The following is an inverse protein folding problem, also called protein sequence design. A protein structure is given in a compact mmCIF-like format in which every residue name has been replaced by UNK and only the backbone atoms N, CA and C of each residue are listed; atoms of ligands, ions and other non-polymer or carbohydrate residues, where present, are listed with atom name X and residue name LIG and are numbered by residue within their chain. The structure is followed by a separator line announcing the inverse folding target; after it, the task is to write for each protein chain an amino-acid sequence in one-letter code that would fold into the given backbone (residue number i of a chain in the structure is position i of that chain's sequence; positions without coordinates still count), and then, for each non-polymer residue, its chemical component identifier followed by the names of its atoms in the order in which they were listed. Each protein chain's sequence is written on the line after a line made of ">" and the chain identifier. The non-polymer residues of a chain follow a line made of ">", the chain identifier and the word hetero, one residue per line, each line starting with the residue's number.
data_IF_519054738125
#
_entry.id   IF_519054738125
#
_cell.length_a   1.000
_cell.length_b   1.000
_cell.length_c   1.000
_cell.angle_alpha   90.00
_cell.angle_beta   90.00
_cell.angle_gamma   90.00
#
_symmetry.space_group_name_H-M   'P 1'
#
loop_
_entity.id
_entity.type
_entity.pdbx_description
1 polymer ?
#
# COMPACT_ATOMS: atom_id res chain seq x y z
N UNK A 1 23.91 -8.48 0.03
CA UNK A 1 23.57 -7.04 -0.05
C UNK A 1 23.04 -6.18 0.64
N UNK A 2 24.45 -5.38 0.90
CA UNK A 2 24.09 -4.72 1.99
C UNK A 2 22.85 -3.63 1.54
N UNK A 3 21.77 -3.17 2.11
CA UNK A 3 21.16 -1.58 1.62
C UNK A 3 22.34 -0.56 2.12
N UNK A 4 22.08 0.04 1.43
CA UNK A 4 22.65 1.73 1.68
C UNK A 4 21.59 2.14 2.74
N UNK A 5 21.69 2.52 3.65
CA UNK A 5 20.53 3.64 4.83
C UNK A 5 21.02 4.64 5.08
N UNK A 6 21.18 5.47 3.86
CA UNK A 6 22.00 6.63 4.15
C UNK A 6 21.47 7.61 5.03
N UNK A 7 20.76 7.08 6.12
CA UNK A 7 19.86 8.39 7.11
C UNK A 7 18.78 7.19 8.06
N UNK A 8 18.68 7.39 9.34
CA UNK A 8 17.82 7.02 10.07
C UNK A 8 16.57 8.57 9.95
N UNK A 9 15.41 7.98 10.26
CA UNK A 9 14.14 9.24 10.82
C UNK A 9 14.45 9.35 12.10
N UNK A 10 14.53 10.49 12.18
CA UNK A 10 14.02 11.07 13.99
C UNK A 10 13.24 10.71 14.58
N UNK A 11 13.39 10.60 15.83
CA UNK A 11 12.62 10.08 17.32
C UNK A 11 10.97 10.17 16.42
N UNK A 12 11.11 12.01 16.67
CA UNK A 12 9.64 12.66 16.55
C UNK A 12 8.66 11.81 15.26
N UNK A 13 9.28 11.73 14.12
CA UNK A 13 8.47 10.75 12.85
C UNK A 13 8.34 9.42 12.77
N UNK A 14 9.31 8.41 13.91
CA UNK A 14 9.48 7.06 14.08
C UNK A 14 8.23 6.61 15.05
N UNK A 15 7.20 7.44 15.75
CA UNK A 15 6.53 6.85 16.37
C UNK A 15 5.38 5.67 15.58
N UNK A 16 4.95 5.17 16.50
CA UNK A 16 3.83 4.09 16.09
C UNK A 16 2.65 4.70 15.08
N UNK A 17 1.86 6.14 15.36
CA UNK A 17 0.93 6.54 14.93
C UNK A 17 1.76 7.94 13.59
N UNK A 18 3.25 7.53 13.54
CA UNK A 18 3.42 8.88 12.74
C UNK A 18 2.78 8.38 11.17
N UNK A 19 2.15 9.08 10.27
CA UNK A 19 1.42 8.89 8.85
C UNK A 19 2.68 8.29 8.11
N UNK A 20 2.54 7.68 7.32
CA UNK A 20 3.59 7.26 5.83
C UNK A 20 4.30 8.74 5.21
N UNK A 21 2.69 9.32 5.20
CA UNK A 21 3.34 10.98 4.45
C UNK A 21 4.99 11.58 5.26
N UNK A 22 4.75 11.92 6.13
CA UNK A 22 5.89 12.32 6.89
C UNK A 22 7.14 11.65 6.86
N UNK A 23 7.11 10.35 6.99
CA UNK A 23 8.54 9.48 6.59
C UNK A 23 9.31 9.44 5.40
N UNK A 24 7.87 9.88 4.37
CA UNK A 24 8.00 10.18 2.89
C UNK A 24 8.71 11.54 2.75
N UNK A 25 8.12 12.48 2.98
CA UNK A 25 8.54 13.66 2.92
C UNK A 25 9.43 14.14 3.64
N UNK A 26 10.30 13.21 4.22
CA UNK A 26 11.58 13.67 5.14
C UNK A 26 12.67 12.86 4.23
N UNK A 27 12.22 11.94 3.46
CA UNK A 27 13.03 11.41 2.63
C UNK A 27 13.27 11.83 1.51
N UNK A 28 12.57 11.95 1.19
CA UNK A 28 12.20 13.17 -0.39
C UNK A 28 13.25 14.59 -0.03
N UNK A 29 13.28 15.20 1.22
CA UNK A 29 13.60 16.22 1.34
C UNK A 29 15.25 16.00 2.13
N UNK A 30 15.93 14.38 2.47
CA UNK A 30 16.89 14.77 2.13
C UNK A 30 17.97 13.84 0.81
N UNK A 31 17.01 13.30 0.05
CA UNK A 31 17.46 12.81 -1.09
C UNK A 31 17.45 13.72 -2.29
N UNK A 32 16.62 14.88 -1.93
CA UNK A 32 17.28 15.95 -3.32
C UNK A 32 18.24 16.96 -2.56
N UNK A 33 18.43 17.01 -1.09
CA UNK A 33 19.72 17.61 -0.89
C UNK A 33 20.83 17.19 -2.03
N UNK A 34 21.26 16.17 -2.08
CA UNK A 34 22.32 15.07 -2.66
C UNK A 34 21.77 15.06 -4.23
N UNK A 35 20.81 14.64 -4.83
CA UNK A 35 20.20 13.82 -5.96
C UNK A 35 19.58 14.35 -6.96
N UNK A 36 19.09 15.81 -7.13
CA UNK A 36 18.23 16.38 -7.23
C UNK A 36 16.50 16.35 -7.16
N UNK A 37 16.11 16.67 -7.70
CA UNK A 37 14.59 16.83 -7.89
C UNK A 37 14.17 15.29 -8.46
N UNK A 38 13.25 14.84 -7.33
CA UNK A 38 12.15 13.63 -7.99
C UNK A 38 10.53 13.84 -8.23
N UNK A 39 10.29 12.89 -9.32
CA UNK A 39 8.54 13.53 -9.71
C UNK A 39 7.71 12.67 -9.05
N UNK A 40 8.25 11.57 -8.63
CA UNK A 40 7.29 9.76 -8.65
C UNK A 40 7.88 9.46 -7.02
N UNK A 41 6.91 8.51 -6.30
CA UNK A 41 7.81 8.09 -4.64
C UNK A 41 6.60 6.23 -4.95
N UNK A 42 7.93 5.42 -4.72
CA UNK A 42 7.50 3.93 -4.09
C UNK A 42 7.15 4.02 -2.76
N UNK A 43 6.09 3.55 -2.44
CA UNK A 43 6.39 3.42 -1.78
C UNK A 43 6.31 1.85 -0.71
N UNK A 44 7.25 1.06 -0.31
CA UNK A 44 6.99 -0.35 -0.48
C UNK A 44 6.76 -0.96 1.23
N UNK A 45 6.08 -1.47 1.89
CA UNK A 45 5.91 -1.33 3.39
C UNK A 45 6.59 -3.06 3.73
N UNK A 46 7.29 -2.92 4.74
CA UNK A 46 8.66 -4.02 4.82
C UNK A 46 7.18 -5.20 5.71
N UNK A 47 6.37 -5.00 5.77
CA UNK A 47 5.29 -6.24 6.21
C UNK A 47 5.22 -7.29 5.01
N UNK A 48 5.14 -6.89 4.00
CA UNK A 48 5.12 -7.34 2.57
C UNK A 48 6.44 -7.90 1.97
N UNK A 49 6.92 -8.84 2.14
CA UNK A 49 8.22 -9.14 2.10
C UNK A 49 8.93 -9.92 0.22
N UNK A 50 7.44 -10.90 0.26
CA UNK A 50 7.56 -11.34 -1.15
C UNK A 50 6.73 -10.02 -2.34
N UNK A 51 7.94 -9.82 -3.16
CA UNK A 51 7.86 -8.97 -4.32
C UNK A 51 8.41 -9.54 -5.21
N UNK A 52 8.09 -9.90 -6.81
CA UNK A 52 8.89 -10.01 -7.82
C UNK A 52 9.21 -8.87 -8.57
N UNK A 53 9.89 -8.63 -9.64
CA UNK A 53 10.34 -8.06 -10.23
C UNK A 53 9.27 -7.74 -11.53
N UNK A 54 8.96 -8.56 -11.82
CA UNK A 54 8.38 -8.91 -12.82
C UNK A 54 6.44 -8.33 -12.39
N UNK A 55 6.36 -8.66 -11.15
CA UNK A 55 5.16 -7.55 -10.91
C UNK A 55 5.58 -5.76 -10.76
N UNK A 56 6.64 -5.86 -9.98
CA UNK A 56 7.05 -4.36 -9.74
C UNK A 56 6.94 -3.15 -11.39
N UNK A 57 7.94 -4.06 -12.24
CA UNK A 57 7.65 -3.79 -13.44
C UNK A 57 6.51 -3.19 -14.56
N UNK A 58 5.69 -4.31 -14.28
CA UNK A 58 4.00 -4.07 -14.60
C UNK A 58 3.37 -2.75 -13.95
N UNK A 59 3.70 -2.66 -12.70
CA UNK A 59 2.70 -1.65 -11.71
C UNK A 59 3.59 -0.41 -12.26
N UNK A 60 4.98 -0.33 -12.46
CA UNK A 60 5.41 0.94 -12.80
C UNK A 60 5.02 1.50 -13.85
N UNK A 61 5.03 0.68 -14.50
CA UNK A 61 4.59 0.80 -16.54
C UNK A 61 2.96 1.41 -16.84
N UNK A 62 2.18 0.65 -15.40
CA UNK A 62 0.60 1.02 -15.44
C UNK A 62 0.66 2.75 -14.54
N UNK A 63 1.34 3.01 -13.61
CA UNK A 63 1.76 4.20 -13.25
C UNK A 63 2.35 5.41 -14.18
N UNK A 64 3.23 5.05 -14.71
CA UNK A 64 3.54 6.07 -15.68
C UNK A 64 2.68 6.24 -16.49
N UNK A 65 1.53 5.15 -17.39
CA UNK A 65 0.48 5.83 -18.36
C UNK A 65 -0.79 6.70 -17.59
N UNK A 66 -0.62 6.74 -16.19
CA UNK A 66 -1.31 7.74 -15.64
C UNK A 66 -1.25 8.28 -14.17
N UNK A 67 -0.25 9.43 -14.25
CA UNK A 67 0.22 9.91 -12.91
C UNK A 67 -0.60 11.05 -12.21
N UNK A 68 -1.99 11.25 -13.15
CA UNK A 68 -2.93 12.15 -12.65
C UNK A 68 -3.46 11.77 -11.35
N UNK A 69 -3.47 10.31 -10.89
CA UNK A 69 -3.72 9.63 -9.17
C UNK A 69 -3.02 8.92 -9.04
N UNK A 70 -2.76 8.38 -7.37
CA UNK A 70 -1.79 7.98 -7.08
C UNK A 70 -2.52 5.88 -7.69
N UNK A 71 -1.42 5.05 -7.14
CA UNK A 71 -1.96 3.55 -7.64
C UNK A 71 -1.65 3.15 -6.72
N UNK A 72 -2.21 2.20 -6.32
CA UNK A 72 -2.13 0.85 -5.28
C UNK A 72 -2.46 -0.70 -5.62
N UNK A 73 -1.55 -1.47 -5.39
CA UNK A 73 -1.61 -2.76 -5.37
C UNK A 73 -2.93 -3.23 -4.47
N UNK A 74 -3.62 -4.20 -5.21
CA UNK A 74 -4.64 -4.80 -4.05
C UNK A 74 -4.82 -6.18 -4.70
N UNK A 75 -5.98 -7.03 -3.36
CA UNK A 75 -6.19 -8.46 -3.96
C UNK A 75 -7.57 -8.24 -3.91
N UNK A 76 -8.10 -9.09 -4.75
CA UNK A 76 -9.59 -9.33 -4.74
C UNK A 76 -9.90 -10.03 -3.50
N UNK A 77 -11.23 -9.83 -2.84
CA UNK A 77 -11.82 -10.48 -2.19
C UNK A 77 -12.89 -11.35 -2.48
N UNK A 78 -12.77 -12.49 -2.73
CA UNK A 78 -13.76 -14.04 -2.70
C UNK A 78 -15.37 -13.25 -1.85
N UNK A 79 -16.01 -12.56 -1.57
CA UNK A 79 -16.81 -12.23 -0.42
C UNK A 79 -18.52 -11.95 -1.69
N UNK A 80 -19.17 -12.50 -1.42
CA UNK A 80 -20.63 -12.33 -1.65
C UNK A 80 -21.47 -11.45 -0.77
N UNK A 81 -22.38 -10.42 -1.14
CA UNK A 81 -23.01 -9.53 -0.51
C UNK A 81 -23.65 -9.78 1.08
N UNK A 82 -24.34 -11.21 0.95
CA UNK A 82 -25.09 -12.37 1.57
C UNK A 82 -23.90 -12.50 2.55
N UNK A 83 -22.55 -12.71 2.66
CA UNK A 83 -21.56 -13.18 3.78
C UNK A 83 -21.08 -11.55 4.58
N UNK A 84 -21.64 -10.32 4.55
CA UNK A 84 -21.10 -9.25 5.03
C UNK A 84 -22.31 -9.08 6.05
N UNK A 85 -22.08 -8.84 7.51
CA UNK A 85 -23.00 -8.29 8.85
C UNK A 85 -22.03 -7.44 9.20
N UNK A 86 -22.82 -6.21 9.54
CA UNK A 86 -22.47 -5.17 10.28
C UNK A 86 -22.52 -5.44 12.05
N UNK A 87 -21.43 -5.55 12.64
CA UNK A 87 -21.68 -4.95 14.37
C UNK A 87 -22.77 -3.83 14.77
N UNK A 88 -23.96 -4.16 15.58
CA UNK A 88 -24.72 -3.05 16.17
C UNK A 88 -25.08 -3.40 17.34
N UNK A 89 -24.09 -3.22 18.81
CA UNK A 89 -24.08 -3.70 20.27
C UNK A 89 -23.40 -4.86 19.80
N UNK A 90 -24.14 -5.53 20.58
CA UNK A 90 -24.75 -7.39 20.48
C UNK A 90 -25.11 -8.45 19.97
N UNK A 91 -25.56 -7.49 18.62
CA UNK A 91 -26.37 -8.48 17.39
C UNK A 91 -25.26 -7.76 16.17
N UNK A 92 -25.54 -9.08 15.32
CA UNK A 92 -24.89 -8.64 14.06
C UNK A 92 -25.72 -8.40 12.94
N UNK A 93 -25.91 -7.61 11.94
CA UNK A 93 -26.94 -7.31 11.03
C UNK A 93 -26.84 -7.71 9.69
N UNK A 94 -27.27 -8.11 8.99
CA UNK A 94 -26.79 -8.60 7.61
C UNK A 94 -26.71 -7.12 6.74
N UNK A 95 -25.99 -6.51 6.28
CA UNK A 95 -25.52 -5.59 5.65
C UNK A 95 -26.33 -5.83 4.00
N UNK A 96 -26.94 -4.90 4.13
CA UNK A 96 -27.97 -4.75 3.09
C UNK A 96 -27.41 -3.58 2.36
N UNK A 97 -26.97 -3.46 1.16
CA UNK A 97 -26.66 -2.68 0.11
C UNK A 97 -27.09 -2.50 -0.66
N UNK A 98 -28.44 -1.96 -1.63
CA UNK A 98 -28.33 -2.27 -3.42
C UNK A 98 -27.45 -2.14 -4.07
N UNK A 99 -26.54 -1.03 -3.53
CA UNK A 99 -25.23 -0.47 -4.55
C UNK A 99 -24.18 -1.08 -3.82
N UNK A 100 -24.16 -2.64 -3.52
CA UNK A 100 -22.63 -3.23 -3.00
C UNK A 100 -22.35 -3.39 -4.28
N UNK A 101 -21.08 -3.12 -4.71
CA UNK A 101 -20.02 -3.56 -5.93
C UNK A 101 -20.06 -5.10 -5.74
N UNK A 102 -20.00 -5.35 -7.28
CA UNK A 102 -20.03 -6.96 -7.63
C UNK A 102 -18.43 -7.38 -7.21
N UNK A 103 -17.47 -6.42 -7.07
CA UNK A 103 -16.21 -7.27 -6.58
C UNK A 103 -15.58 -5.89 -6.00
N UNK A 104 -14.93 -6.89 -4.53
CA UNK A 104 -14.79 -5.84 -3.54
C UNK A 104 -13.00 -6.33 -3.74
N UNK A 105 -12.14 -5.36 -3.56
CA UNK A 105 -10.85 -5.27 -3.31
C UNK A 105 -10.27 -4.73 -2.08
N UNK A 106 -9.27 -5.10 -1.50
CA UNK A 106 -8.66 -4.63 -0.17
C UNK A 106 -7.12 -4.62 -0.96
N UNK A 107 -6.42 -3.41 -0.03
CA UNK A 107 -5.00 -3.59 -0.30
C UNK A 107 -4.20 -4.18 0.74
N UNK A 108 -3.44 -4.51 -0.12
CA UNK A 108 -2.60 -5.55 0.53
C UNK A 108 -1.07 -4.74 0.52
N UNK A 109 -1.05 -4.26 0.72
CA UNK A 109 0.57 -3.25 1.54
C UNK A 109 1.39 -3.49 0.73
N UNK A 110 1.42 -3.67 -0.31
CA UNK A 110 2.56 -3.92 -1.03
C UNK A 110 3.04 -2.87 -2.26
N UNK A 111 2.40 -2.27 -2.71
CA UNK A 111 2.80 -0.74 -3.70
C UNK A 111 2.13 -0.03 -3.62
N UNK A 112 2.54 1.38 -3.40
CA UNK A 112 1.85 2.58 -3.45
C UNK A 112 2.90 3.22 -3.98
N UNK A 113 2.44 3.98 -5.59
CA UNK A 113 3.04 4.69 -6.14
C UNK A 113 2.38 6.30 -6.41
N UNK A 114 3.05 7.37 -6.28
CA UNK A 114 2.39 8.37 -6.46
C UNK A 114 3.37 9.74 -6.93
N UNK A 115 2.90 10.81 -7.71
CA UNK A 115 3.87 11.48 -7.74
C UNK A 115 4.19 12.64 -6.74
N UNK A 116 5.32 12.83 -6.52
CA UNK A 116 5.21 14.26 -5.11
C UNK A 116 4.25 15.09 -4.81
N UNK A 117 4.12 15.84 -6.12
CA UNK A 117 2.73 16.65 -6.45
C UNK A 117 1.84 16.18 -5.38
N UNK A 118 1.12 14.80 -6.06
CA UNK A 118 0.15 14.08 -5.15
C UNK A 118 0.18 14.33 -3.67
N UNK A 119 1.49 13.62 -3.22
CA UNK A 119 1.56 13.56 -2.24
C UNK A 119 1.64 14.27 -1.27
N UNK A 120 2.02 15.38 -1.63
CA UNK A 120 2.27 16.84 -1.06
C UNK A 120 0.69 17.66 -1.00
N UNK A 121 -0.33 17.07 -1.85
CA UNK A 121 -1.45 17.76 -1.83
C UNK A 121 -2.35 16.99 -1.26
N UNK A 122 -2.55 15.67 -1.52
CA UNK A 122 -3.20 14.77 -0.18
C UNK A 122 -3.02 14.82 1.14
N UNK A 123 -1.44 14.82 1.49
CA UNK A 123 -0.55 14.43 2.38
C UNK A 123 -0.65 13.04 2.79
N UNK A 124 -1.19 12.28 2.16
CA UNK A 124 -1.57 10.82 2.12
C UNK A 124 -0.84 10.15 0.89
N UNK A 125 -0.69 9.16 0.63
CA UNK A 125 -0.79 7.95 0.26
C UNK A 125 -1.76 7.70 -0.86
N UNK A 126 -2.82 7.52 -0.64
CA UNK A 126 -4.30 7.43 -0.92
C UNK A 126 -4.76 8.49 -1.21
N UNK A 127 -6.28 8.25 -1.84
CA UNK A 127 -7.12 9.20 -2.08
C UNK A 127 -8.33 8.91 -2.86
N UNK A 128 -9.82 9.50 -2.38
CA UNK A 128 -11.14 9.21 -2.97
C UNK A 128 -11.17 8.07 -4.50
N UNK A 129 -9.96 8.73 -5.33
CA UNK A 129 -10.11 8.24 -6.60
C UNK A 129 -8.83 7.30 -7.38
N UNK A 130 -8.58 6.47 -6.97
CA UNK A 130 -6.75 5.75 -7.12
C UNK A 130 -7.43 4.88 -8.25
N UNK A 131 -5.94 4.82 -9.40
CA UNK A 131 -5.64 3.73 -10.15
C UNK A 131 -5.19 2.70 -9.26
N UNK A 132 -5.45 1.15 -9.63
CA UNK A 132 -5.14 0.12 -9.12
C UNK A 132 -4.11 -1.36 -9.60
N UNK A 133 -4.06 -2.22 -8.81
CA UNK A 133 -2.87 -3.18 -9.80
C UNK A 133 -3.80 -4.49 -8.94
N UNK A 134 -4.35 -5.41 -9.44
CA UNK A 134 -4.66 -6.64 -8.46
C UNK A 134 -3.22 -7.71 -8.92
N UNK A 135 -2.65 -7.65 -7.45
CA UNK A 135 -1.85 -9.10 -7.52
C UNK A 135 -2.59 -10.43 -7.17
N UNK A 136 -2.90 -11.17 -8.24
CA UNK A 136 -2.92 -12.45 -7.79
C UNK A 136 -1.91 -13.68 -7.09
N UNK A 137 -0.98 -13.09 -7.42
CA UNK A 137 -0.06 -14.17 -6.72
C UNK A 137 -0.55 -14.61 -5.11
N UNK A 138 -0.76 -15.25 -4.37
CA UNK A 138 -1.10 -15.76 -3.38
C UNK A 138 0.29 -14.48 -2.56
N UNK A 139 1.60 -15.59 -2.87
CA UNK A 139 2.84 -14.78 -2.11
C UNK A 139 3.21 -13.43 -2.11
N UNK A 140 3.48 -13.03 -3.20
CA UNK A 140 2.81 -11.41 -2.99
C UNK A 140 1.41 -10.78 -2.46
N UNK A 141 0.65 -11.28 -1.84
CA UNK A 141 -0.40 -10.58 -0.78
C UNK A 141 -0.10 -10.67 0.44
N UNK A 142 0.66 -11.50 0.98
CA UNK A 142 0.73 -12.09 2.22
C UNK A 142 1.28 -10.38 3.07
N UNK A 143 1.05 -9.78 3.85
CA UNK A 143 1.00 -8.65 4.97
C UNK A 143 1.11 -9.42 6.31
N UNK A 144 2.15 -8.92 6.59
CA UNK A 144 2.66 -9.64 7.94
C UNK A 144 1.82 -8.43 8.87
N UNK A 145 0.80 -8.73 9.76
CA UNK A 145 0.26 -8.23 10.86
C UNK A 145 0.41 -8.60 11.81
N UNK A 146 0.61 -10.64 12.16
CA UNK A 146 0.24 -11.03 13.03
C UNK A 146 1.53 -12.20 12.92
N UNK A 147 1.89 -13.28 14.17
CA UNK A 147 2.60 -14.26 13.98
C UNK A 147 2.45 -14.97 13.01
N UNK A 148 0.62 -14.99 13.00
CA UNK A 148 0.53 -15.99 12.00
C UNK A 148 1.20 -16.22 10.15
N UNK A 149 0.91 -14.58 10.06
CA UNK A 149 1.38 -13.95 8.70
C UNK A 149 2.96 -14.27 8.64
N UNK A 150 3.60 -14.17 9.73
CA UNK A 150 4.87 -14.23 9.56
C UNK A 150 5.49 -15.62 9.41
N UNK A 151 4.60 -16.46 10.09
CA UNK A 151 4.81 -18.15 9.90
C UNK A 151 4.32 -18.57 8.51
N UNK A 152 3.59 -18.33 8.37
CA UNK A 152 2.92 -18.17 6.31
C UNK A 152 3.71 -17.76 5.60
N UNK A 153 4.33 -16.16 5.98
CA UNK A 153 5.47 -15.76 5.13
C UNK A 153 6.58 -16.70 4.56
N UNK A 154 7.22 -17.28 5.93
CA UNK A 154 8.28 -18.35 6.08
C UNK A 154 8.02 -19.95 5.41
N UNK A 155 6.58 -20.12 5.21
CA UNK A 155 6.45 -21.10 4.72
C UNK A 155 6.98 -20.71 3.02
N UNK A 156 6.60 -19.84 2.79
CA UNK A 156 6.60 -19.60 1.13
C UNK A 156 7.62 -19.18 0.37
N UNK A 157 8.56 -18.75 1.86
CA UNK A 157 10.38 -18.45 1.06
C UNK A 157 10.52 -19.40 0.24
#
# INVERSE_FOLDING_TARGET
>A
NKLNIPYLRPKKISQNKTSSYLSAIHAINLYEKKNGKIDAIVLLQPTTPHRSIKTFKKILRLFLRDTSKPLVSVKKMNLTSDKFFIKKKDLIIKYQNKNFAKEIYILNGAYFLITKRLLKKNKDFLSEKMNFFEIKNIKENIDIDSNNDLNLARKLC
#
